data_IF_704676863999
#
_entry.id   IF_704676863999
#
_cell.length_a   1.000
_cell.length_b   1.000
_cell.length_c   1.000
_cell.angle_alpha   90.00
_cell.angle_beta   90.00
_cell.angle_gamma   90.00
#
_symmetry.space_group_name_H-M   'P 1'
#
loop_
_entity.id
_entity.type
_entity.pdbx_description
1 polymer ?
#
# COMPACT_ATOMS: atom_id res chain seq x y z
N UNK A 1 6.89 21.41 -5.66
CA UNK A 1 5.82 22.09 -6.96
C UNK A 1 5.86 23.39 -6.60
N UNK A 2 5.67 24.02 -7.92
CA UNK A 2 5.68 25.50 -7.86
C UNK A 2 4.00 25.53 -8.31
N UNK A 3 3.43 26.56 -7.35
CA UNK A 3 1.54 26.75 -7.97
C UNK A 3 2.24 27.93 -8.29
N UNK A 4 1.54 28.41 -9.81
CA UNK A 4 1.71 30.08 -10.87
C UNK A 4 0.74 30.85 -10.42
N UNK A 5 -0.38 30.61 -10.02
CA UNK A 5 -1.50 30.99 -9.83
C UNK A 5 -1.85 31.72 -8.04
N UNK A 6 -2.08 32.89 -8.06
CA UNK A 6 -2.84 33.43 -6.49
C UNK A 6 -4.64 33.29 -7.01
N UNK A 7 -4.55 33.42 -5.93
CA UNK A 7 -4.00 32.83 -4.45
C UNK A 7 -3.49 31.38 -4.04
N UNK A 8 -2.74 30.95 -3.80
CA UNK A 8 -2.72 29.34 -3.61
C UNK A 8 -2.74 28.64 -2.09
N UNK A 9 -2.94 27.56 -2.35
CA UNK A 9 -3.59 26.75 -1.37
C UNK A 9 -2.82 26.60 0.03
N UNK A 10 -2.91 26.72 1.02
CA UNK A 10 -2.34 26.59 2.14
C UNK A 10 -1.77 25.37 2.53
N UNK A 11 -2.67 24.14 1.99
CA UNK A 11 -1.99 22.47 2.10
C UNK A 11 -3.35 22.17 1.11
N UNK A 12 -2.94 20.72 -0.22
CA UNK A 12 -3.60 20.61 -1.04
C UNK A 12 -3.43 18.76 -1.17
N UNK A 13 -4.65 17.90 -1.12
CA UNK A 13 -4.31 15.98 -1.69
C UNK A 13 -3.93 16.22 -3.00
N UNK A 14 -2.65 15.64 -2.90
CA UNK A 14 -2.40 14.65 -4.55
C UNK A 14 -2.70 13.03 -4.48
N UNK A 15 -3.69 13.26 -5.11
CA UNK A 15 -3.99 11.68 -4.99
C UNK A 15 -3.25 11.17 -6.10
N UNK A 16 -3.58 9.64 -5.86
CA UNK A 16 -2.53 8.77 -6.56
C UNK A 16 -3.71 7.78 -6.87
N UNK A 17 -3.93 6.28 -6.56
CA UNK A 17 -4.71 5.36 -6.63
C UNK A 17 -6.19 5.80 -6.03
N UNK A 18 -7.13 5.33 -6.73
CA UNK A 18 -8.68 5.22 -6.14
C UNK A 18 -8.79 3.60 -6.46
N UNK A 19 -9.30 3.45 -5.11
CA UNK A 19 -9.66 2.19 -4.60
C UNK A 19 -11.04 1.70 -4.56
N UNK A 20 -11.84 1.09 -5.61
CA UNK A 20 -13.14 0.98 -5.12
C UNK A 20 -13.55 0.23 -5.09
N UNK A 21 -13.10 -1.46 -5.30
CA UNK A 21 -13.87 -2.49 -4.82
C UNK A 21 -13.18 -3.35 -3.50
N UNK A 22 -13.79 -3.22 -2.90
CA UNK A 22 -13.41 -4.03 -1.09
C UNK A 22 -13.16 -5.29 -1.52
N UNK A 23 -12.41 -6.32 -0.85
CA UNK A 23 -12.06 -7.31 -0.53
C UNK A 23 -11.77 -7.86 0.90
N UNK A 24 -12.32 -8.94 1.47
CA UNK A 24 -11.52 -8.98 3.08
C UNK A 24 -9.37 -9.09 2.87
N UNK A 25 -9.00 -9.15 2.00
CA UNK A 25 -7.43 -8.74 1.78
C UNK A 25 -7.52 -7.46 1.65
N UNK A 26 -8.34 -6.63 1.37
CA UNK A 26 -8.07 -5.07 1.28
C UNK A 26 -8.87 -4.56 0.40
N UNK A 27 -8.43 -3.52 -0.34
CA UNK A 27 -9.06 -2.86 -1.68
C UNK A 27 -8.02 -3.11 -3.06
N UNK A 28 -8.99 -3.32 -3.94
CA UNK A 28 -8.74 -3.49 -5.23
C UNK A 28 -8.66 -2.02 -5.99
N UNK A 29 -8.03 -1.69 -6.77
CA UNK A 29 -7.59 -0.33 -8.17
C UNK A 29 -8.86 -0.22 -8.68
N UNK A 30 -9.37 1.02 -9.19
CA UNK A 30 -10.78 1.28 -9.91
C UNK A 30 -9.57 0.91 -11.36
N UNK A 31 -10.26 0.31 -12.38
CA UNK A 31 -9.84 0.44 -14.23
C UNK A 31 -10.93 2.17 -14.38
N UNK A 32 -11.99 2.44 -14.16
CA UNK A 32 -12.65 3.44 -14.55
C UNK A 32 -12.09 4.65 -14.78
N UNK A 33 -12.02 4.80 -16.26
CA UNK A 33 -11.69 6.14 -17.45
C UNK A 33 -12.27 7.25 -16.41
N UNK A 34 -11.61 7.90 -15.80
CA UNK A 34 -11.12 9.80 -15.67
C UNK A 34 -11.81 9.75 -17.09
N UNK A 35 -13.36 10.63 -16.99
CA UNK A 35 -13.58 11.55 -17.88
C UNK A 35 -12.98 12.43 -18.08
N UNK A 36 -12.17 12.66 -19.12
CA UNK A 36 -11.93 14.37 -19.44
C UNK A 36 -12.65 15.28 -19.56
N UNK A 37 -13.42 15.71 -18.22
CA UNK A 37 -14.22 16.84 -18.78
C UNK A 37 -13.18 17.88 -19.36
N UNK A 38 -13.72 18.72 -20.77
CA UNK A 38 -13.20 19.81 -20.63
C UNK A 38 -13.45 21.27 -20.19
N UNK A 39 -12.71 21.32 -19.22
CA UNK A 39 -13.08 23.05 -18.06
C UNK A 39 -13.35 23.94 -19.27
N UNK A 40 -13.94 24.96 -18.68
CA UNK A 40 -13.81 26.42 -19.19
C UNK A 40 -12.71 27.18 -18.99
N UNK A 41 -11.80 27.41 -19.46
CA UNK A 41 -10.70 28.16 -20.22
C UNK A 41 -10.17 28.82 -18.64
N UNK A 42 -10.77 29.40 -18.60
CA UNK A 42 -10.83 30.34 -17.28
C UNK A 42 -11.07 29.53 -15.72
N UNK A 43 -10.75 27.74 -15.22
CA UNK A 43 -10.94 27.22 -14.28
C UNK A 43 -9.52 26.54 -14.34
N UNK A 44 -8.38 26.80 -14.77
CA UNK A 44 -7.86 26.17 -14.92
C UNK A 44 -6.42 26.73 -14.23
N UNK A 45 -5.61 25.95 -13.55
CA UNK A 45 -4.44 26.13 -12.78
C UNK A 45 -2.88 25.33 -13.25
N UNK A 46 -2.22 26.05 -13.10
CA UNK A 46 -0.47 25.56 -13.66
C UNK A 46 0.02 25.10 -12.31
N UNK A 47 1.06 23.90 -12.42
CA UNK A 47 1.87 23.43 -11.80
C UNK A 47 2.88 23.15 -12.35
N UNK A 48 4.11 23.53 -11.86
CA UNK A 48 5.44 22.84 -12.19
C UNK A 48 5.78 21.78 -10.96
N UNK A 49 6.63 20.63 -12.10
CA UNK A 49 6.96 19.96 -10.58
C UNK A 49 8.22 18.94 -11.26
N UNK A 50 8.95 19.73 -9.94
CA UNK A 50 10.31 18.78 -10.13
C UNK A 50 10.47 17.83 -9.58
N UNK A 51 10.79 16.62 -10.14
CA UNK A 51 10.43 15.22 -10.07
C UNK A 51 12.38 14.60 -9.21
N UNK A 52 12.21 14.29 -8.05
CA UNK A 52 13.60 13.88 -7.26
C UNK A 52 13.29 12.37 -7.05
N UNK A 53 14.43 11.36 -7.45
CA UNK A 53 14.29 10.14 -7.02
C UNK A 53 12.43 9.16 -7.24
N UNK A 54 11.78 9.79 -7.66
CA UNK A 54 10.42 9.17 -7.50
C UNK A 54 9.43 9.35 -9.08
N UNK A 55 8.92 8.04 -9.48
CA UNK A 55 8.06 7.93 -10.64
C UNK A 55 6.16 8.70 -9.93
N UNK A 56 6.39 10.00 -10.42
CA UNK A 56 4.60 10.46 -9.96
C UNK A 56 4.03 9.83 -11.17
N UNK A 57 2.62 9.15 -10.49
CA UNK A 57 1.81 8.42 -10.83
C UNK A 57 0.65 9.56 -10.06
N UNK A 58 0.30 10.29 -11.53
CA UNK A 58 -0.48 11.46 -10.95
C UNK A 58 -1.63 11.33 -10.99
N UNK A 59 -2.23 11.83 -9.59
CA UNK A 59 -3.79 12.04 -9.85
C UNK A 59 -4.01 13.35 -9.04
N UNK A 60 -4.88 14.05 -9.22
CA UNK A 60 -4.99 15.42 -8.41
C UNK A 60 -6.83 15.63 -7.75
N UNK A 61 -6.28 16.11 -6.33
CA UNK A 61 -7.86 16.07 -5.90
C UNK A 61 -7.88 17.60 -5.16
N UNK A 62 -8.92 18.21 -4.99
CA UNK A 62 -9.82 18.70 -5.91
C UNK A 62 -9.99 18.49 -7.55
N UNK A 63 -8.60 18.91 -7.94
CA UNK A 63 -8.19 19.56 -9.29
C UNK A 63 -8.04 17.97 -10.32
N UNK A 64 -8.66 17.85 -11.49
CA UNK A 64 -8.97 17.01 -12.44
C UNK A 64 -7.30 17.60 -13.19
N UNK A 65 -7.04 16.25 -13.57
CA UNK A 65 -5.52 16.53 -14.55
C UNK A 65 -6.15 16.90 -16.05
N UNK A 66 -5.66 18.14 -16.55
CA UNK A 66 -6.28 18.67 -18.33
C UNK A 66 -5.21 17.83 -19.09
N UNK A 67 -3.60 18.46 -18.63
CA UNK A 67 -2.55 18.08 -19.57
C UNK A 67 -1.37 18.65 -18.89
N UNK A 68 -0.37 17.55 -19.29
CA UNK A 68 0.89 17.65 -19.23
C UNK A 68 2.02 18.03 -20.01
N UNK A 69 3.05 18.56 -19.99
CA UNK A 69 4.25 19.19 -20.86
C UNK A 69 5.57 18.39 -19.93
N UNK A 70 6.67 18.18 -21.34
CA UNK A 70 6.50 17.64 -22.40
C UNK A 70 5.15 16.82 -22.92
N UNK A 71 4.65 16.97 -23.72
CA UNK A 71 3.64 16.30 -24.07
C UNK A 71 3.42 14.56 -24.34
N UNK A 72 4.54 13.77 -23.98
CA UNK A 72 4.42 12.63 -24.54
C UNK A 72 4.37 11.64 -23.34
N UNK A 73 3.10 12.15 -22.85
CA UNK A 73 2.43 10.87 -22.13
C UNK A 73 1.30 10.03 -23.02
N UNK A 74 1.89 8.28 -22.43
CA UNK A 74 0.61 7.52 -23.10
C UNK A 74 -0.25 7.18 -21.72
N UNK A 75 -1.23 7.26 -22.21
CA UNK A 75 -2.57 6.89 -21.09
C UNK A 75 -2.60 5.31 -21.71
N UNK A 76 -2.71 4.54 -20.28
CA UNK A 76 -2.60 2.61 -20.44
C UNK A 76 -3.64 2.97 -19.16
N UNK A 77 -5.41 2.71 -19.47
CA UNK A 77 -6.60 2.64 -18.09
C UNK A 77 -6.04 4.05 -17.71
N UNK A 78 -5.96 3.98 -16.15
CA UNK A 78 -6.15 5.06 -15.12
C UNK A 78 -4.88 5.54 -14.91
N UNK A 79 -3.99 4.67 -15.63
CA UNK A 79 -2.22 5.92 -15.23
C UNK A 79 -1.93 5.84 -16.37
N UNK A 80 -1.26 7.22 -16.26
CA UNK A 80 -0.31 8.26 -17.37
C UNK A 80 0.99 7.76 -17.18
N UNK A 81 1.51 7.29 -18.55
CA UNK A 81 2.96 6.57 -18.75
C UNK A 81 3.84 7.86 -19.32
N UNK A 82 5.00 7.93 -19.46
CA UNK A 82 6.07 9.13 -20.44
C UNK A 82 5.88 7.90 -21.37
N UNK A 83 5.89 8.74 -22.62
CA UNK A 83 6.63 7.73 -23.83
C UNK A 83 7.74 7.96 -23.69
N UNK A 84 8.84 8.46 -23.27
CA UNK A 84 10.31 8.69 -22.97
C UNK A 84 10.71 8.67 -21.74
N UNK A 85 12.22 8.90 -21.49
CA UNK A 85 12.11 9.16 -19.82
C UNK A 85 11.95 10.19 -19.23
N UNK A 86 11.51 9.88 -17.65
CA UNK A 86 10.70 11.44 -17.37
C UNK A 86 11.39 12.31 -17.12
N UNK A 87 11.19 13.65 -18.09
CA UNK A 87 11.73 14.77 -18.05
C UNK A 87 12.20 15.39 -17.02
N UNK A 88 13.45 16.34 -16.22
CA UNK A 88 13.42 16.48 -15.29
C UNK A 88 13.03 17.56 -14.71
N UNK A 89 11.99 18.35 -15.52
CA UNK A 89 11.06 19.01 -15.06
C UNK A 89 9.26 18.64 -16.04
N UNK A 90 8.16 19.02 -15.59
CA UNK A 90 6.94 18.96 -16.18
C UNK A 90 6.31 19.85 -15.87
N UNK A 91 4.95 20.69 -16.73
CA UNK A 91 3.93 21.70 -16.29
C UNK A 91 2.66 20.53 -16.31
N UNK A 92 1.85 20.70 -15.55
CA UNK A 92 0.34 20.26 -15.31
C UNK A 92 -0.37 21.06 -15.46
N UNK A 93 -1.61 21.03 -16.21
CA UNK A 93 -2.97 21.77 -16.25
C UNK A 93 -3.57 20.91 -15.33
N UNK A 94 -4.43 21.89 -14.17
CA UNK A 94 -5.34 21.08 -12.97
C UNK A 94 -6.49 22.21 -13.42
N UNK A 95 -7.86 21.53 -13.13
CA UNK A 95 -8.94 22.22 -13.30
C UNK A 95 -9.79 21.60 -11.87
N UNK A 96 -10.50 22.78 -10.91
CA UNK A 96 -11.18 22.73 -9.68
C UNK A 96 -12.08 21.69 -10.07
N UNK A 97 -13.46 21.52 -11.06
CA UNK A 97 -14.62 21.33 -11.41
C UNK A 97 -14.28 19.71 -11.38
N UNK A 98 -14.78 19.04 -10.13
CA UNK A 98 -14.83 17.75 -10.21
C UNK A 98 -15.17 17.23 -11.21
N UNK A 99 -14.50 15.97 -11.72
CA UNK A 99 -15.02 15.06 -13.06
C UNK A 99 -16.59 14.50 -12.26
N UNK A 100 -17.57 14.54 -13.01
CA UNK A 100 -18.66 13.60 -12.76
C UNK A 100 -18.31 12.13 -12.91
N UNK A 101 -18.18 11.21 -12.45
CA UNK A 101 -17.99 10.35 -12.11
C UNK A 101 -19.07 9.32 -11.32
N UNK A 102 -19.68 8.51 -12.14
CA UNK A 102 -20.63 7.79 -11.48
C UNK A 102 -20.28 7.21 -10.35
N UNK A 103 -21.40 6.68 -9.07
CA UNK A 103 -21.03 6.38 -7.90
C UNK A 103 -20.61 4.84 -8.04
N UNK A 104 -19.55 4.36 -7.18
CA UNK A 104 -18.80 3.16 -7.00
C UNK A 104 -19.43 2.46 -6.57
N UNK A 105 -18.75 1.05 -6.04
CA UNK A 105 -19.42 0.24 -5.19
C UNK A 105 -19.83 0.35 -3.75
N UNK A 106 -21.23 0.00 -3.04
CA UNK A 106 -21.56 0.14 -1.60
C UNK A 106 -21.31 -1.34 -1.10
N UNK A 107 -20.91 -2.12 -1.83
CA UNK A 107 -20.49 -3.34 -1.36
C UNK A 107 -19.31 -3.73 0.04
N UNK A 108 -19.85 -4.39 1.06
CA UNK A 108 -19.22 -4.66 2.12
C UNK A 108 -18.85 -6.32 1.80
N UNK A 109 -17.44 -6.82 2.35
CA UNK A 109 -16.71 -7.58 1.82
C UNK A 109 -17.59 -8.32 2.71
N UNK A 110 -17.59 -10.02 2.75
CA UNK A 110 -18.28 -10.70 3.70
C UNK A 110 -17.63 -10.98 4.83
N UNK A 111 -17.30 -11.21 5.96
CA UNK A 111 -16.81 -11.24 6.98
C UNK A 111 -16.38 -9.94 7.74
N UNK A 112 -17.28 -8.45 7.27
CA UNK A 112 -16.87 -7.44 7.91
C UNK A 112 -18.56 -6.70 7.99
N UNK A 113 -19.00 -7.79 7.88
CA UNK A 113 -21.07 -7.05 8.36
C UNK A 113 -21.24 -6.83 9.35
N UNK A 114 -20.14 -6.69 10.33
CA UNK A 114 -19.96 -6.12 12.01
C UNK A 114 -19.82 -4.62 12.02
N UNK A 115 -18.87 -4.65 10.88
CA UNK A 115 -18.41 -3.28 10.34
C UNK A 115 -19.43 -2.53 10.02
N UNK A 116 -20.06 -2.90 9.14
CA UNK A 116 -21.67 -1.65 8.72
C UNK A 116 -22.54 -2.08 9.72
N UNK A 117 -23.17 -2.94 10.51
CA UNK A 117 -24.04 -3.21 11.62
C UNK A 117 -23.62 -1.91 12.52
N UNK A 118 -21.83 -1.81 13.26
CA UNK A 118 -21.29 -0.51 13.78
C UNK A 118 -21.57 0.77 13.09
N UNK A 119 -21.74 0.80 11.90
CA UNK A 119 -21.80 2.19 11.30
C UNK A 119 -23.50 2.77 11.52
N UNK A 120 -24.32 1.94 11.01
CA UNK A 120 -26.19 2.07 11.53
C UNK A 120 -26.02 2.19 13.05
N UNK A 121 -25.33 1.65 13.88
CA UNK A 121 -25.54 1.86 15.05
C UNK A 121 -24.79 3.60 16.01
N UNK A 122 -24.04 3.97 14.77
CA UNK A 122 -23.04 5.19 15.43
C UNK A 122 -23.62 6.35 14.41
N UNK A 123 -24.31 6.09 13.45
CA UNK A 123 -24.84 7.69 12.31
C UNK A 123 -26.11 7.48 12.85
N UNK A 124 -26.50 9.42 12.56
CA UNK A 124 -27.45 9.56 13.17
C UNK A 124 -28.13 9.60 11.98
N UNK A 125 -29.82 9.44 12.02
CA UNK A 125 -30.60 9.90 10.31
C UNK A 125 -30.28 11.33 9.97
N UNK A 126 -30.21 11.47 8.70
CA UNK A 126 -30.12 12.54 8.07
C UNK A 126 -29.34 12.27 6.90
N UNK A 127 -28.54 13.74 6.73
CA UNK A 127 -28.22 13.51 5.72
C UNK A 127 -26.48 12.92 5.50
N UNK A 128 -26.23 12.40 4.44
CA UNK A 128 -24.48 12.05 4.07
C UNK A 128 -23.56 12.98 5.13
N UNK A 129 -23.60 13.87 4.76
CA UNK A 129 -22.81 15.02 5.35
C UNK A 129 -22.24 14.37 7.27
N UNK A 130 -23.75 14.98 7.84
CA UNK A 130 -24.12 14.17 8.97
C UNK A 130 -23.68 12.87 9.86
N UNK A 131 -23.98 12.29 9.04
CA UNK A 131 -23.09 10.39 8.93
C UNK A 131 -21.81 10.04 8.76
N UNK A 132 -21.29 10.97 7.90
CA UNK A 132 -20.01 11.13 8.08
C UNK A 132 -18.79 11.26 8.70
N UNK A 133 -19.84 13.24 9.76
CA UNK A 133 -19.02 13.72 10.58
C UNK A 133 -19.14 12.81 11.51
N UNK A 134 -19.94 12.38 11.82
CA UNK A 134 -20.23 10.82 13.00
C UNK A 134 -19.38 9.59 13.31
N UNK A 135 -19.03 9.30 11.93
CA UNK A 135 -18.32 7.81 11.67
C UNK A 135 -16.88 8.51 11.78
N UNK A 136 -16.67 9.73 11.33
CA UNK A 136 -14.99 10.39 11.13
C UNK A 136 -14.82 10.69 12.53
N UNK A 137 -15.61 11.24 13.65
CA UNK A 137 -15.95 11.57 15.13
C UNK A 137 -15.66 10.07 15.60
N UNK A 138 -16.40 9.51 15.67
CA UNK A 138 -15.95 8.23 16.14
C UNK A 138 -14.56 7.52 15.85
N UNK A 139 -14.42 7.38 15.06
CA UNK A 139 -13.09 6.83 14.54
C UNK A 139 -11.72 7.43 15.17
N UNK A 140 -11.78 8.99 15.27
CA UNK A 140 -11.00 9.85 15.62
C UNK A 140 -10.98 9.84 17.24
N UNK A 141 -12.05 9.37 18.04
CA UNK A 141 -12.05 9.39 19.56
C UNK A 141 -11.41 7.96 19.95
N UNK A 142 -12.37 6.73 19.80
CA UNK A 142 -12.00 5.46 19.75
C UNK A 142 -11.07 4.73 19.18
N UNK A 143 -10.38 4.84 18.13
CA UNK A 143 -9.19 4.80 17.59
C UNK A 143 -7.87 5.07 17.77
N UNK A 144 -6.91 4.78 17.90
CA UNK A 144 -5.30 5.39 18.04
C UNK A 144 -4.54 5.74 16.54
N UNK A 145 -4.00 6.46 16.00
CA UNK A 145 -3.26 6.38 15.08
C UNK A 145 -1.71 6.20 15.79
N UNK A 146 -0.52 5.21 14.97
CA UNK A 146 0.41 4.52 14.98
C UNK A 146 0.88 4.20 13.84
N UNK A 147 2.12 4.41 13.32
CA UNK A 147 3.35 3.75 12.47
C UNK A 147 3.29 2.28 12.64
N UNK A 148 3.46 1.82 13.99
CA UNK A 148 3.42 1.22 14.68
C UNK A 148 3.13 -0.02 14.69
N UNK A 149 3.23 -1.65 14.26
CA UNK A 149 2.44 -2.71 13.98
C UNK A 149 1.88 -3.14 15.04
N UNK A 150 0.62 -3.23 15.31
CA UNK A 150 -0.04 -3.59 16.80
C UNK A 150 -0.74 -4.96 16.62
N UNK A 151 -0.58 -5.43 17.69
CA UNK A 151 -1.01 -7.15 17.95
C UNK A 151 -2.42 -7.31 17.55
N UNK A 152 -2.62 -7.88 16.74
CA UNK A 152 -4.32 -8.31 16.30
C UNK A 152 -4.05 -9.67 17.03
N UNK A 153 -5.31 -9.95 17.66
CA UNK A 153 -5.51 -11.58 18.03
C UNK A 153 -5.74 -12.37 16.40
N UNK A 154 -5.60 -13.78 16.57
CA UNK A 154 -5.22 -14.70 15.21
C UNK A 154 -6.80 -14.94 14.68
N UNK A 155 -7.03 -14.47 13.73
CA UNK A 155 -8.33 -15.29 12.60
C UNK A 155 -9.36 -13.90 12.72
N UNK A 156 -9.17 -12.58 13.48
CA UNK A 156 -10.56 -11.51 13.26
C UNK A 156 -9.76 -11.01 12.12
N UNK A 157 -10.27 -10.14 11.42
CA UNK A 157 -9.93 -8.90 10.13
C UNK A 157 -9.38 -7.89 11.08
N UNK A 158 -8.02 -7.52 10.39
CA UNK A 158 -7.30 -6.12 11.00
C UNK A 158 -8.62 -4.84 11.45
N UNK A 159 -9.01 -4.95 9.94
CA UNK A 159 -10.37 -3.70 10.02
C UNK A 159 -11.67 -3.70 11.02
N UNK A 160 -11.88 -5.04 11.58
CA UNK A 160 -12.74 -5.47 12.42
C UNK A 160 -11.82 -5.04 13.76
N UNK A 161 -10.96 -5.68 13.83
CA UNK A 161 -10.39 -5.07 15.59
C UNK A 161 -9.87 -3.83 15.51
N UNK A 162 -10.07 -3.41 14.94
CA UNK A 162 -9.28 -2.09 14.61
C UNK A 162 -10.60 -1.04 15.25
N UNK A 163 -11.91 -1.46 14.38
CA UNK A 163 -12.82 -0.39 14.50
C UNK A 163 -13.77 -0.47 15.92
N UNK A 164 -13.61 -2.42 16.39
CA UNK A 164 -14.94 -2.69 17.11
C UNK A 164 -13.99 -2.84 18.54
N UNK A 165 -12.51 -2.74 18.63
CA UNK A 165 -11.84 -2.55 19.76
C UNK A 165 -11.04 -1.66 20.22
N UNK A 166 -10.88 -0.04 19.41
CA UNK A 166 -10.32 0.94 19.62
C UNK A 166 -8.80 0.77 19.20
N UNK A 167 -8.67 -0.15 18.35
CA UNK A 167 -7.34 -0.66 17.19
C UNK A 167 -6.38 0.88 17.36
N UNK A 168 -5.33 0.18 17.28
CA UNK A 168 -3.63 1.13 16.94
C UNK A 168 -3.69 1.10 15.16
N UNK A 169 -3.44 1.90 14.05
CA UNK A 169 -3.36 1.88 12.80
C UNK A 169 -2.79 3.11 12.42
N UNK A 170 -2.61 3.08 11.18
CA UNK A 170 -2.51 4.31 10.46
C UNK A 170 -3.09 5.01 9.49
N UNK A 171 -2.83 5.44 8.71
CA UNK A 171 -4.29 6.60 7.62
C UNK A 171 -4.86 5.13 6.83
N UNK A 172 -4.08 4.44 6.41
CA UNK A 172 -4.83 2.96 5.59
C UNK A 172 -5.79 2.41 6.44
N UNK A 173 -5.69 2.33 7.70
CA UNK A 173 -6.76 1.83 8.69
C UNK A 173 -7.97 2.52 8.61
N UNK A 174 -7.59 3.83 9.18
CA UNK A 174 -8.53 4.67 9.06
C UNK A 174 -9.43 5.25 7.76
N UNK A 175 -8.80 5.10 6.74
CA UNK A 175 -9.42 5.17 5.37
C UNK A 175 -10.61 4.28 5.50
N UNK A 176 -9.84 3.22 5.27
CA UNK A 176 -10.26 1.37 5.36
C UNK A 176 -12.10 1.90 6.13
N UNK A 177 -11.72 1.81 7.12
CA UNK A 177 -12.38 1.77 8.28
C UNK A 177 -13.89 2.61 7.92
N UNK A 178 -13.32 3.87 7.88
CA UNK A 178 -14.62 5.25 7.69
C UNK A 178 -15.23 4.50 5.86
N UNK A 179 -14.61 4.38 5.08
CA UNK A 179 -14.93 3.84 3.72
C UNK A 179 -15.80 2.64 3.80
N UNK A 180 -15.70 1.39 4.67
CA UNK A 180 -16.68 0.27 4.82
C UNK A 180 -17.43 0.64 5.67
N UNK A 181 -17.08 1.50 6.52
CA UNK A 181 -18.83 1.84 7.46
C UNK A 181 -19.91 2.98 6.57
N UNK A 182 -19.21 3.87 6.03
CA UNK A 182 -19.97 4.14 4.71
C UNK A 182 -21.22 3.49 3.91
N UNK A 183 -20.23 2.53 3.27
CA UNK A 183 -20.34 1.33 2.50
C UNK A 183 -21.86 0.53 3.28
N UNK A 184 -21.61 0.38 4.58
CA UNK A 184 -22.71 -0.42 5.70
C UNK A 184 -23.85 0.72 5.93
N UNK A 185 -23.95 1.82 5.67
CA UNK A 185 -24.96 2.89 5.41
C UNK A 185 -25.48 2.90 3.89
N UNK A 186 -25.24 2.26 2.74
CA UNK A 186 -25.65 2.74 1.84
C UNK A 186 -24.99 3.86 0.90
N UNK A 187 -24.19 4.17 1.54
CA UNK A 187 -22.81 5.42 0.95
C UNK A 187 -22.00 4.78 0.30
N UNK A 188 -21.95 5.02 -1.52
CA UNK A 188 -21.21 4.82 -2.39
C UNK A 188 -19.56 5.43 -1.68
N UNK A 189 -18.26 4.56 -1.54
CA UNK A 189 -17.16 5.44 -0.97
C UNK A 189 -16.04 4.62 -1.75
N UNK A 190 -15.16 5.10 -1.52
CA UNK A 190 -13.45 4.99 -1.61
C UNK A 190 -12.41 5.29 -1.32
N UNK A 191 -11.58 4.66 -1.24
CA UNK A 191 -10.40 4.99 -0.71
C UNK A 191 -9.13 5.47 -1.55
N UNK A 192 -8.68 6.40 -1.22
CA UNK A 192 -7.82 7.29 -2.46
C UNK A 192 -6.27 7.28 -1.56
N UNK A 193 -5.45 6.71 -2.11
CA UNK A 193 -4.54 6.74 -1.56
C UNK A 193 -3.25 8.44 -2.43
N UNK A 194 -2.08 8.78 -1.93
CA UNK A 194 -1.77 9.85 -2.42
C UNK A 194 -0.89 10.49 -1.51
N UNK A 195 -0.56 12.46 -1.80
CA UNK A 195 0.73 12.80 -0.66
C UNK A 195 -0.45 13.69 -0.29
N UNK A 196 -0.16 13.81 1.46
CA UNK A 196 -0.99 15.37 1.89
C UNK A 196 0.35 16.69 2.08
N UNK A 197 0.06 17.58 1.25
CA UNK A 197 1.16 18.41 0.35
C UNK A 197 0.74 19.60 1.36
N UNK A 198 1.63 19.90 2.16
CA UNK A 198 1.76 21.26 3.24
C UNK A 198 2.86 22.02 3.55
N UNK A 199 3.92 21.54 2.94
CA UNK A 199 5.26 22.66 3.30
C UNK A 199 5.52 23.45 2.32
N UNK A 200 5.32 24.34 2.53
CA UNK A 200 5.49 25.13 1.87
C UNK A 200 6.88 26.59 1.77
N UNK A 201 7.97 26.68 1.19
CA UNK A 201 8.77 27.75 1.03
C UNK A 201 8.42 28.74 0.26
N UNK A 202 8.46 29.83 1.07
CA UNK A 202 8.12 31.21 1.10
C UNK A 202 8.79 31.72 0.75
N UNK A 203 10.53 31.27 0.54
CA UNK A 203 11.59 31.81 0.05
C UNK A 203 11.47 31.94 -1.80
N UNK A 204 11.53 30.22 -2.05
CA UNK A 204 11.56 30.19 -3.45
C UNK A 204 10.25 30.06 -3.64
N UNK A 205 8.90 30.04 -3.31
CA UNK A 205 7.71 30.06 -4.12
C UNK A 205 7.28 28.64 -4.41
N UNK A 206 7.75 27.42 -3.52
CA UNK A 206 7.32 26.29 -4.18
C UNK A 206 6.46 25.38 -3.08
N UNK A 207 5.98 24.32 -3.57
CA UNK A 207 5.44 23.33 -2.39
C UNK A 207 6.69 22.03 -2.47
N UNK A 208 7.02 21.79 -1.40
CA UNK A 208 8.02 20.31 -1.01
C UNK A 208 6.82 18.75 -0.68
N UNK A 209 6.95 18.30 -1.63
CA UNK A 209 6.35 17.03 -1.49
C UNK A 209 7.33 16.08 -0.90
N UNK A 210 6.62 14.98 0.35
CA UNK A 210 8.24 13.69 0.40
C UNK A 210 7.39 12.58 0.86
N UNK A 211 7.89 11.74 0.29
CA UNK A 211 7.38 10.10 0.58
C UNK A 211 6.56 10.27 2.28
N UNK A 212 7.55 10.58 2.81
CA UNK A 212 6.79 10.56 4.12
C UNK A 212 5.39 11.58 4.25
N UNK A 213 5.22 12.49 3.71
CA UNK A 213 3.73 12.89 3.42
C UNK A 213 2.80 12.03 2.67
N UNK A 214 3.67 10.24 2.51
CA UNK A 214 2.08 9.87 1.75
C UNK A 214 1.02 9.50 2.72
N UNK A 215 -0.37 9.72 2.37
CA UNK A 215 -1.43 9.54 2.72
C UNK A 215 -2.33 8.91 2.33
N UNK A 216 -3.25 8.58 3.10
CA UNK A 216 -4.68 7.87 2.88
C UNK A 216 -5.82 8.70 3.25
N UNK A 217 -7.45 8.36 2.52
CA UNK A 217 -8.55 9.08 2.61
C UNK A 217 -9.74 8.59 2.12
N UNK A 218 -10.79 8.91 2.57
CA UNK A 218 -11.71 8.85 1.82
C UNK A 218 -12.30 9.79 0.80
N UNK A 219 -13.26 9.11 -0.52
CA UNK A 219 -13.82 9.79 -1.24
C UNK A 219 -15.68 9.30 -0.79
N UNK A 220 -16.43 9.75 -0.77
CA UNK A 220 -17.98 9.57 -0.91
C UNK A 220 -18.34 10.20 -1.55
N UNK A 221 -19.81 9.47 -2.20
CA UNK A 221 -20.53 9.76 -2.98
C UNK A 221 -21.98 10.43 -2.74
N UNK A 222 -22.09 11.79 -2.70
CA UNK A 222 -23.37 12.61 -2.16
C UNK A 222 -23.78 13.42 -3.47
N UNK A 223 -25.15 13.40 -3.78
CA UNK A 223 -25.64 14.22 -4.67
C UNK A 223 -25.49 14.54 -5.85
N UNK A 224 -24.91 13.49 -6.27
CA UNK A 224 -24.21 13.98 -7.91
C UNK A 224 -22.61 14.62 -7.82
N UNK A 225 -21.94 14.38 -6.90
CA UNK A 225 -20.58 14.52 -6.29
C UNK A 225 -20.14 13.63 -5.94
N UNK A 226 -18.29 13.95 -5.70
CA UNK A 226 -17.75 13.31 -5.12
C UNK A 226 -17.20 14.49 -3.95
N UNK A 227 -16.92 13.72 -2.93
CA UNK A 227 -16.79 14.75 -1.44
C UNK A 227 -15.47 14.24 -0.51
N UNK A 228 -14.45 14.91 0.11
CA UNK A 228 -13.35 14.03 0.29
C UNK A 228 -13.49 14.18 1.68
N UNK A 229 -13.01 12.89 2.63
CA UNK A 229 -13.38 13.14 4.12
C UNK A 229 -11.80 12.29 4.62
N UNK A 230 -11.15 13.23 5.58
CA UNK A 230 -10.02 12.49 6.22
C UNK A 230 -10.55 11.71 7.57
N UNK A 231 -10.42 10.45 7.69
CA UNK A 231 -10.84 10.33 8.75
C UNK A 231 -9.82 9.93 10.18
N UNK A 232 -8.54 10.52 9.36
CA UNK A 232 -7.14 10.25 10.49
C UNK A 232 -7.24 11.74 11.17
N UNK A 233 -7.05 11.33 12.68
CA UNK A 233 -6.61 12.38 13.76
C UNK A 233 -5.84 13.64 13.13
N UNK A 234 -6.18 15.00 13.34
CA UNK A 234 -5.26 15.91 13.18
C UNK A 234 -3.89 16.06 14.08
N UNK A 235 -3.00 15.24 14.62
CA UNK A 235 -2.19 15.03 15.38
C UNK A 235 -1.02 16.67 15.33
N UNK A 236 -0.89 17.86 16.08
CA UNK A 236 -0.03 18.44 15.69
C UNK A 236 1.43 17.52 16.03
N UNK A 237 2.05 17.74 14.99
CA UNK A 237 3.43 16.93 14.98
C UNK A 237 3.78 15.35 14.12
N UNK A 238 2.45 15.01 13.11
CA UNK A 238 2.89 14.13 12.31
C UNK A 238 3.30 14.70 11.10
N UNK A 239 3.33 16.04 11.09
CA UNK A 239 4.25 16.66 9.80
C UNK A 239 6.05 16.91 10.31
N UNK A 240 6.43 16.72 11.60
CA UNK A 240 7.16 17.41 11.79
C UNK A 240 8.11 16.15 11.89
N UNK A 241 7.66 14.96 11.67
CA UNK A 241 9.16 13.71 12.11
C UNK A 241 10.01 13.71 11.32
N UNK A 242 11.04 13.28 12.01
CA UNK A 242 12.17 13.41 10.49
C UNK A 242 12.10 11.74 10.53
N UNK A 243 12.67 11.83 9.01
CA UNK A 243 12.37 10.24 8.17
C UNK A 243 13.44 9.56 9.19
N UNK A 244 12.64 8.24 9.14
CA UNK A 244 12.88 7.54 9.81
C UNK A 244 13.63 6.46 8.62
N UNK A 245 15.05 5.66 8.45
CA UNK A 245 15.23 4.61 7.50
C UNK A 245 14.30 3.76 7.20
N UNK A 246 13.20 3.34 8.10
CA UNK A 246 12.07 2.50 8.47
C UNK A 246 11.30 3.16 7.73
N UNK A 247 10.91 4.31 7.72
CA UNK A 247 9.42 5.05 6.65
C UNK A 247 9.86 4.62 5.49
N UNK A 248 11.38 5.18 4.77
CA UNK A 248 11.44 4.77 3.76
C UNK A 248 11.32 3.68 3.07
N UNK A 249 12.03 2.50 3.73
CA UNK A 249 11.24 1.03 3.27
C UNK A 249 10.49 0.86 3.08
N UNK A 250 9.47 1.46 4.47
CA UNK A 250 7.78 1.44 4.15
C UNK A 250 7.19 1.49 3.18
N UNK A 251 7.59 2.81 2.66
CA UNK A 251 7.28 3.68 1.50
C UNK A 251 7.52 2.76 0.46
N UNK A 252 8.42 2.26 -0.21
CA UNK A 252 8.95 1.12 -0.86
C UNK A 252 7.68 0.57 -1.25
N UNK A 253 7.61 -0.42 0.21
CA UNK A 253 6.76 -1.19 0.40
C UNK A 253 5.04 -0.78 0.04
N UNK A 254 4.50 0.55 0.35
CA UNK A 254 3.17 1.17 0.05
C UNK A 254 2.90 1.43 -1.69
N UNK A 255 4.66 1.90 -2.38
CA UNK A 255 4.76 1.79 -3.61
C UNK A 255 4.59 0.93 -4.40
N UNK A 256 5.17 -0.07 -3.93
CA UNK A 256 5.25 -1.71 -4.51
C UNK A 256 4.28 -3.03 -4.14
N UNK A 257 3.34 -2.82 -3.29
CA UNK A 257 2.99 -3.89 -2.34
C UNK A 257 1.11 -3.54 -2.07
N UNK A 258 0.68 -1.98 -2.79
CA UNK A 258 -0.62 -1.98 -3.23
C UNK A 258 -0.79 -2.40 -5.04
N UNK A 259 0.31 -2.79 -5.35
CA UNK A 259 0.22 -3.74 -6.51
C UNK A 259 0.04 -5.56 -5.89
N UNK A 260 -0.71 -6.04 -5.50
CA UNK A 260 -0.70 -7.27 -5.84
C UNK A 260 -1.28 -7.91 -6.65
N UNK A 261 -0.36 -7.39 -8.27
CA UNK A 261 -0.61 -8.53 -9.45
C UNK A 261 0.61 -9.37 -9.45
N UNK A 262 0.36 -10.62 -9.46
CA UNK A 262 1.87 -11.74 -9.97
C UNK A 262 2.72 -11.24 -11.50
N UNK A 263 2.19 -10.25 -12.07
CA UNK A 263 3.15 -9.76 -12.98
C UNK A 263 4.25 -8.76 -12.52
N UNK A 264 4.28 -8.00 -11.60
CA UNK A 264 4.97 -7.11 -11.05
C UNK A 264 6.67 -8.15 -10.65
N UNK A 265 6.29 -9.17 -10.06
CA UNK A 265 7.24 -10.32 -9.45
C UNK A 265 8.12 -10.57 -10.38
N UNK A 266 7.93 -11.10 -11.84
CA UNK A 266 8.25 -11.98 -12.85
C UNK A 266 9.12 -10.23 -13.46
N UNK A 267 9.06 -9.24 -13.58
CA UNK A 267 9.40 -8.16 -14.08
C UNK A 267 10.85 -7.68 -13.42
N UNK A 268 11.26 -7.94 -12.46
CA UNK A 268 12.50 -7.54 -11.63
C UNK A 268 12.92 -8.60 -11.72
N UNK A 269 12.28 -9.92 -11.98
CA UNK A 269 13.56 -11.34 -11.82
C UNK A 269 14.20 -11.21 -13.07
N UNK A 270 13.62 -10.62 -14.25
CA UNK A 270 13.99 -10.58 -15.57
C UNK A 270 15.43 -9.49 -15.68
N UNK A 271 15.19 -8.42 -15.21
CA UNK A 271 15.90 -7.43 -14.92
C UNK A 271 17.53 -7.15 -14.19
N UNK A 272 17.35 -8.40 -13.09
CA UNK A 272 18.92 -9.00 -12.36
C UNK A 272 19.49 -10.05 -13.26
N UNK A 273 18.81 -10.80 -14.24
CA UNK A 273 19.27 -11.41 -14.91
C UNK A 273 20.18 -11.08 -16.19
N UNK A 274 19.97 -9.34 -16.84
CA UNK A 274 20.37 -8.99 -17.94
C UNK A 274 21.63 -7.93 -17.39
N UNK A 275 21.78 -7.52 -16.08
CA UNK A 275 22.97 -6.87 -15.97
C UNK A 275 24.09 -7.62 -15.37
N UNK A 276 23.93 -9.21 -15.10
CA UNK A 276 24.93 -10.24 -14.86
C UNK A 276 25.67 -10.28 -16.22
N UNK A 277 25.40 -9.95 -17.53
CA UNK A 277 26.00 -11.01 -18.61
C UNK A 277 26.41 -9.58 -19.60
N UNK A 278 26.42 -8.23 -19.26
CA UNK A 278 26.99 -7.28 -19.96
C UNK A 278 28.18 -6.34 -19.17
N UNK A 279 29.12 -6.20 -18.81
CA UNK A 279 29.83 -5.52 -18.08
C UNK A 279 30.65 -4.36 -18.76
N UNK A 280 30.13 -3.66 -19.72
CA UNK A 280 30.85 -2.09 -20.45
C UNK A 280 29.99 -1.31 -20.17
N UNK A 281 30.91 -0.52 -19.82
CA UNK A 281 30.81 1.19 -19.40
C UNK A 281 29.66 1.27 -18.32
N UNK A 282 30.65 1.65 -16.78
CA UNK A 282 30.69 2.70 -15.64
C UNK A 282 31.36 2.31 -14.60
N UNK A 283 32.44 2.62 -14.44
CA UNK A 283 33.26 1.90 -13.33
C UNK A 283 32.77 2.59 -12.51
N UNK A 284 32.57 3.75 -12.32
CA UNK A 284 31.44 4.38 -10.77
C UNK A 284 30.41 3.78 -10.35
N UNK A 285 29.55 2.90 -10.82
CA UNK A 285 29.00 1.66 -10.79
C UNK A 285 29.40 0.77 -9.61
N UNK A 286 30.47 0.34 -10.21
CA UNK A 286 31.15 -0.50 -9.64
C UNK A 286 31.97 -0.45 -8.85
N UNK A 287 32.70 0.75 -8.55
CA UNK A 287 33.42 1.16 -7.12
C UNK A 287 32.26 1.36 -6.35
N UNK A 288 31.35 1.80 -6.48
CA UNK A 288 29.88 1.75 -5.41
C UNK A 288 28.88 0.64 -5.25
N UNK A 289 29.06 0.19 -6.11
CA UNK A 289 28.70 -1.37 -5.66
C UNK A 289 29.41 -2.49 -4.67
N UNK A 290 31.20 -2.25 -5.17
CA UNK A 290 31.82 -3.20 -4.01
C UNK A 290 32.25 -2.33 -2.91
N UNK A 291 32.03 -1.25 -2.35
CA UNK A 291 31.50 -0.25 -1.24
C UNK A 291 30.40 -0.76 -0.89
N UNK A 292 29.20 -0.92 -1.21
CA UNK A 292 28.28 -1.22 -0.93
C UNK A 292 27.90 -2.85 -0.46
N UNK A 293 28.65 -3.56 -1.09
CA UNK A 293 28.87 -5.19 -0.67
C UNK A 293 29.68 -4.82 0.17
N UNK A 294 30.89 -4.55 0.29
CA UNK A 294 31.66 -4.49 1.18
C UNK A 294 30.97 -3.85 2.88
N UNK A 295 30.33 -2.58 2.89
CA UNK A 295 29.79 -2.28 4.24
C UNK A 295 28.20 -3.82 4.47
N UNK A 296 27.74 -4.31 3.12
CA UNK A 296 26.78 -5.47 3.37
C UNK A 296 27.54 -6.64 4.09
N UNK A 297 28.88 -6.81 3.49
CA UNK A 297 29.73 -7.78 4.10
C UNK A 297 30.21 -7.61 5.62
N UNK A 298 30.68 -6.43 5.65
CA UNK A 298 30.99 -5.97 7.01
C UNK A 298 29.63 -5.83 8.44
N UNK A 299 28.62 -5.30 7.67
CA UNK A 299 27.27 -5.37 8.49
C UNK A 299 26.73 -6.54 8.61
N UNK A 300 26.96 -7.52 7.61
CA UNK A 300 26.65 -9.07 7.55
C UNK A 300 27.50 -10.06 8.39
N UNK A 301 28.86 -9.76 8.23
CA UNK A 301 30.00 -10.28 8.88
C UNK A 301 29.74 -9.88 10.40
N UNK A 302 29.52 -8.77 11.23
CA UNK A 302 29.73 -8.60 12.44
C UNK A 302 27.87 -8.31 13.22
N UNK A 303 26.76 -8.74 12.45
CA UNK A 303 25.80 -9.51 13.45
C UNK A 303 25.57 -11.20 12.36
N UNK A 304 25.88 -11.36 11.53
CA UNK A 304 25.94 -12.98 10.74
C UNK A 304 26.77 -13.56 11.35
N UNK A 305 27.76 -14.00 12.42
CA UNK A 305 28.59 -14.79 12.89
C UNK A 305 27.53 -15.40 13.81
N UNK A 306 26.45 -15.06 13.72
CA UNK A 306 25.86 -16.28 14.72
C UNK A 306 24.80 -16.93 14.05
N UNK A 307 24.53 -16.79 12.70
CA UNK A 307 23.25 -17.86 11.93
C UNK A 307 23.85 -18.02 11.02
N UNK A 308 24.89 -18.35 10.08
CA UNK A 308 25.08 -19.28 9.35
C UNK A 308 24.86 -20.91 9.61
N UNK A 309 23.49 -20.95 9.89
CA UNK A 309 23.63 -22.70 9.59
C UNK A 309 21.70 -22.63 8.75
N UNK A 310 21.80 -23.31 7.61
CA UNK A 310 20.32 -23.63 6.79
C UNK A 310 19.29 -23.26 7.25
N UNK A 311 18.31 -22.77 6.55
CA UNK A 311 17.22 -21.85 6.47
C UNK A 311 16.08 -22.97 6.98
N UNK A 312 15.47 -22.95 8.17
CA UNK A 312 14.76 -24.09 8.38
C UNK A 312 13.32 -24.49 8.11
N UNK A 313 13.04 -23.77 7.24
CA UNK A 313 12.11 -23.82 5.93
C UNK A 313 12.68 -24.59 4.71
N UNK A 314 14.56 -24.54 4.54
CA UNK A 314 14.69 -26.02 3.64
C UNK A 314 14.48 -27.04 3.85
N UNK A 315 15.00 -27.59 5.03
CA UNK A 315 14.71 -28.76 5.80
C UNK A 315 13.10 -29.31 5.92
N UNK A 316 12.05 -28.21 5.50
CA UNK A 316 10.72 -29.05 5.00
C UNK A 316 10.21 -29.19 3.69
N UNK A 317 11.33 -28.17 3.21
CA UNK A 317 11.16 -28.59 1.59
C UNK A 317 11.85 -29.63 1.23
N UNK A 318 13.01 -30.10 1.91
CA UNK A 318 13.65 -31.36 1.77
C UNK A 318 13.13 -32.59 1.89
N UNK A 319 12.11 -32.56 3.33
CA UNK A 319 11.63 -33.58 3.99
C UNK A 319 10.23 -33.68 3.09
N UNK A 320 9.40 -32.73 2.14
CA UNK A 320 8.62 -33.02 1.05
C UNK A 320 9.07 -33.98 -0.09
N UNK A 321 10.45 -33.11 -0.62
CA UNK A 321 10.78 -33.57 -1.58
C UNK A 321 11.11 -35.12 -1.90
N UNK A 322 11.95 -35.37 -0.24
CA UNK A 322 11.96 -37.01 -0.10
C UNK A 322 10.33 -38.01 -0.27
N UNK A 323 8.96 -37.15 0.01
CA UNK A 323 8.30 -37.97 -0.05
C UNK A 323 6.99 -37.96 -1.46
N UNK A 324 7.91 -37.44 -2.50
CA UNK A 324 7.41 -37.34 -3.69
C UNK A 324 6.60 -36.20 -4.44
N UNK A 325 6.53 -35.15 -3.10
CA UNK A 325 5.63 -33.64 -3.03
C UNK A 325 7.27 -32.54 -3.39
N UNK A 326 7.55 -32.43 -4.63
CA UNK A 326 8.41 -31.61 -5.51
C UNK A 326 7.66 -30.26 -5.12
N UNK A 327 7.78 -29.14 -4.48
CA UNK A 327 8.15 -27.90 -4.21
C UNK A 327 8.88 -26.82 -4.54
N UNK A 328 8.51 -26.11 -5.86
CA UNK A 328 9.83 -25.19 -6.68
C UNK A 328 10.06 -24.36 -5.40
N UNK A 329 11.21 -24.12 -5.39
CA UNK A 329 12.25 -23.44 -4.60
C UNK A 329 11.55 -21.77 -4.71
N UNK A 330 11.07 -21.18 -6.13
CA UNK A 330 10.91 -19.94 -6.24
C UNK A 330 9.52 -19.85 -6.41
N UNK A 331 8.45 -20.98 -6.16
CA UNK A 331 7.08 -20.56 -5.64
C UNK A 331 6.63 -20.11 -4.59
N UNK A 332 5.97 -19.60 -4.31
CA UNK A 332 5.38 -18.63 -2.96
C UNK A 332 4.80 -19.63 -1.70
N UNK A 333 5.33 -19.62 -0.39
CA UNK A 333 4.67 -20.44 0.61
C UNK A 333 3.03 -20.90 0.35
N UNK A 334 2.18 -19.83 -0.23
CA UNK A 334 0.67 -20.21 -0.61
C UNK A 334 0.65 -21.10 -1.72
N UNK A 335 1.59 -21.00 -2.39
CA UNK A 335 1.57 -22.21 -3.74
C UNK A 335 1.85 -23.03 -3.30
N UNK A 336 2.85 -23.51 -2.59
CA UNK A 336 3.26 -24.83 -1.80
C UNK A 336 2.12 -25.26 -0.94
N UNK A 337 1.28 -24.57 -0.22
CA UNK A 337 0.63 -24.89 0.54
C UNK A 337 -0.57 -25.19 -0.33
N UNK A 338 -1.07 -24.86 -1.69
CA UNK A 338 -2.23 -25.43 -2.10
C UNK A 338 -1.53 -26.40 -2.98
N UNK A 339 -0.23 -26.45 -3.50
CA UNK A 339 0.32 -27.78 -3.90
C UNK A 339 0.46 -28.84 -3.17
N UNK A 340 0.75 -28.54 -1.84
CA UNK A 340 0.36 -29.85 -0.94
C UNK A 340 -1.56 -29.92 -0.56
N UNK A 341 -1.83 -29.15 -0.57
CA UNK A 341 -3.58 -29.65 -0.49
C UNK A 341 -4.21 -30.36 -2.00
N UNK A 342 -3.27 -30.15 -2.67
CA UNK A 342 -4.01 -31.16 -4.22
C UNK A 342 -2.72 -32.58 -4.01
N UNK A 343 -1.49 -32.67 -3.52
CA UNK A 343 -0.83 -33.74 -3.60
C UNK A 343 -0.98 -34.53 -2.18
N UNK A 344 -1.01 -33.53 -1.13
CA UNK A 344 -1.21 -34.58 0.83
C UNK A 344 -1.78 -33.69 0.99
N UNK A 345 -3.49 -33.85 1.27
CA UNK A 345 -4.38 -32.85 1.68
C UNK A 345 -4.25 -32.90 3.06
N UNK A 346 -3.87 -34.08 3.62
CA UNK A 346 -3.46 -34.13 5.56
C UNK A 346 -2.72 -33.81 6.05
N UNK A 347 -1.62 -33.63 5.00
CA UNK A 347 -0.49 -33.16 5.37
C UNK A 347 -0.81 -31.60 5.55
N UNK A 348 -1.39 -30.86 4.58
CA UNK A 348 -1.49 -29.46 4.11
C UNK A 348 -2.40 -28.76 5.18
N UNK A 349 -3.18 -29.32 6.15
CA UNK A 349 -3.51 -28.57 7.75
C UNK A 349 -2.00 -28.69 8.60
N UNK A 350 -1.51 -29.42 8.46
CA UNK A 350 0.03 -29.14 9.45
C UNK A 350 1.07 -28.36 8.82
N UNK A 351 1.02 -28.23 7.96
CA UNK A 351 1.79 -27.45 7.07
C UNK A 351 1.43 -25.71 7.06
N UNK A 352 0.16 -25.50 6.70
CA UNK A 352 -0.61 -24.41 6.73
C UNK A 352 -0.35 -23.59 8.31
N UNK A 353 -0.09 -24.83 9.40
CA UNK A 353 0.35 -24.29 10.79
C UNK A 353 2.35 -24.06 11.06
N UNK A 354 2.60 -25.24 10.10
CA UNK A 354 3.92 -24.67 10.46
C UNK A 354 4.30 -23.64 9.87
N UNK A 355 3.91 -23.05 8.66
CA UNK A 355 3.81 -21.85 7.98
C UNK A 355 3.24 -20.56 8.74
N UNK A 356 2.57 -20.90 9.38
CA UNK A 356 2.05 -19.44 10.50
C UNK A 356 3.28 -18.96 11.61
N UNK A 357 3.55 -20.73 11.68
CA UNK A 357 5.07 -20.63 12.71
C UNK A 357 6.32 -19.79 12.36
N UNK A 358 6.34 -20.51 11.29
CA UNK A 358 7.66 -19.84 10.62
C UNK A 358 7.87 -18.93 10.32
N UNK A 359 6.54 -18.05 8.93
CA UNK A 359 6.56 -16.48 8.93
C UNK A 359 6.47 -15.66 9.97
N UNK A 360 5.70 -16.24 11.36
CA UNK A 360 6.13 -15.31 12.91
C UNK A 360 7.63 -15.15 13.44
N UNK A 361 7.73 -16.32 13.26
CA UNK A 361 9.64 -16.32 13.49
C UNK A 361 10.33 -15.32 12.69
N UNK A 362 10.07 -15.44 11.29
CA UNK A 362 10.74 -15.06 10.45
C UNK A 362 11.03 -13.38 10.25
N UNK A 363 9.10 -12.99 10.20
CA UNK A 363 8.99 -11.85 10.31
C UNK A 363 8.94 -10.85 11.70
N UNK A 364 7.89 -11.90 12.34
CA UNK A 364 7.00 -11.21 14.04
C UNK A 364 8.53 -10.83 14.55
N UNK A 365 7.67 -10.20 15.79
CA UNK A 365 8.40 -9.90 16.84
C UNK A 365 8.26 -11.37 17.83
N UNK A 366 8.32 -12.60 17.30
CA UNK A 366 8.02 -13.46 18.76
C UNK A 366 9.71 -14.17 18.92
N UNK A 367 9.63 -14.57 20.32
CA UNK A 367 10.08 -15.56 20.81
C UNK A 367 9.96 -17.08 20.41
N UNK A 368 9.89 -17.12 18.95
CA UNK A 368 8.92 -18.63 18.90
C UNK A 368 10.11 -19.59 18.55
N UNK A 369 10.21 -20.77 19.43
CA UNK A 369 11.23 -22.16 18.92
C UNK A 369 10.96 -22.16 18.01
N UNK A 370 11.23 -22.07 16.79
CA UNK A 370 11.17 -22.68 15.23
C UNK A 370 11.86 -24.11 15.07
N UNK A 371 13.16 -23.83 15.87
CA UNK A 371 14.29 -25.19 15.80
C UNK A 371 13.19 -26.74 16.15
N UNK A 372 12.69 -26.29 17.35
CA UNK A 372 11.72 -27.26 17.83
C UNK A 372 10.43 -27.80 17.11
N UNK A 373 9.26 -26.66 16.70
CA UNK A 373 8.49 -26.40 16.08
C UNK A 373 9.29 -27.24 14.70
N UNK A 374 10.12 -26.74 13.77
CA UNK A 374 10.45 -27.59 12.27
C UNK A 374 11.17 -28.97 12.69
N UNK A 375 11.48 -29.37 13.52
CA UNK A 375 11.82 -30.67 14.23
C UNK A 375 10.96 -31.92 14.29
N UNK A 376 9.87 -31.01 14.71
CA UNK A 376 8.16 -31.74 15.08
C UNK A 376 8.19 -31.85 13.21
N UNK A 377 7.94 -30.97 12.62
CA UNK A 377 7.15 -30.96 11.64
C UNK A 377 8.17 -31.78 10.49
N UNK A 378 9.03 -31.33 10.43
CA UNK A 378 10.05 -32.68 9.49
C UNK A 378 9.34 -34.24 9.92
N UNK A 379 9.85 -34.26 11.87
CA UNK A 379 9.48 -35.65 12.09
C UNK A 379 8.18 -35.98 11.22
N UNK A 380 6.63 -35.52 11.20
CA UNK A 380 5.72 -35.70 10.88
C UNK A 380 5.64 -36.18 9.46
N UNK A 381 6.15 -35.46 8.62
CA UNK A 381 6.52 -35.60 7.05
C UNK A 381 7.05 -36.47 7.01
N UNK A 382 7.85 -37.12 7.87
CA UNK A 382 8.92 -38.47 7.57
C UNK A 382 7.84 -39.77 8.37
N UNK A 383 6.70 -39.35 9.08
CA UNK A 383 6.34 -40.48 9.62
C UNK A 383 4.53 -40.46 9.04
N UNK A 384 4.32 -40.02 8.11
CA UNK A 384 2.38 -39.74 7.79
C UNK A 384 2.83 -40.91 6.45
N UNK A 385 2.04 -41.41 6.17
CA UNK A 385 1.57 -41.86 4.79
C UNK A 385 1.68 -41.02 3.86
N UNK A 386 2.39 -41.18 2.62
CA UNK A 386 1.70 -40.49 1.15
C UNK A 386 0.66 -40.12 0.96
#
# INVERSE_FOLDING_TARGET
>A
IVWHDKPHPRAFLLSGAHLEKATITGFERSSRKINTFRPASHSMHRLTIYPQDIEVKNVFHPFSLVKVSPGDIRKEGDDYYWRSCMPAVYDVWVSETPGRSEPCSVQVPPGLEDVAGLARRIAPEGSAGKRVAALTAYLRHHCRYSLVNQYKPRGLSPIKWFVMNGGEGDCEYFATSLALMLRGLGIPSRVVTGFYVHEYNPLGGYYIVRASSAHAWVEYWDKGAWHTQDPTPPEPGLYRLRPNLIDEIRFRWIRWVIHYSLNDQVYFASHVRNTIINPGRNAIYWISGLLLAAAMLWLGLSKGLRHLNNSFYDQVLVAFSKRGVKLDTKASHGEHLRYVENNWPVMARYFSRYLEDYLLWRFGKGDIDIASITGKFVKRIKSSPS
#
